data_IF_649385658941
#
_entry.id   IF_649385658941
#
_cell.length_a   1.000
_cell.length_b   1.000
_cell.length_c   1.000
_cell.angle_alpha   90.00
_cell.angle_beta   90.00
_cell.angle_gamma   90.00
#
_symmetry.space_group_name_H-M   'P 1'
#
loop_
_entity.id
_entity.type
_entity.pdbx_description
1 polymer ?
#
# COMPACT_ATOMS: atom_id res chain seq x y z
N UNK A 1 40.18 -39.67 51.16
CA UNK A 1 40.46 -38.33 50.95
C UNK A 1 39.49 -38.34 49.97
N UNK A 2 38.64 -37.54 49.37
CA UNK A 2 38.02 -36.99 48.51
C UNK A 2 37.88 -36.77 46.88
N UNK A 3 37.39 -37.20 45.83
CA UNK A 3 37.06 -36.99 44.84
C UNK A 3 37.65 -35.60 44.23
N UNK A 4 38.45 -35.69 42.92
CA UNK A 4 38.04 -34.68 41.82
C UNK A 4 38.28 -35.15 40.18
N UNK A 5 36.71 -35.50 40.03
CA UNK A 5 36.49 -35.48 38.54
C UNK A 5 36.24 -34.48 37.63
N UNK A 6 37.45 -33.70 36.94
CA UNK A 6 37.15 -32.82 36.45
C UNK A 6 35.98 -33.16 35.04
N UNK A 7 34.98 -32.70 35.21
CA UNK A 7 34.15 -32.83 33.99
C UNK A 7 34.23 -31.28 33.03
N UNK A 8 35.00 -31.51 31.73
CA UNK A 8 34.55 -30.66 31.16
C UNK A 8 33.03 -30.16 30.42
N UNK A 9 32.41 -29.67 31.01
CA UNK A 9 31.60 -28.75 30.63
C UNK A 9 31.48 -28.13 29.11
N UNK A 10 31.14 -28.62 27.98
CA UNK A 10 31.21 -27.97 26.55
C UNK A 10 29.64 -26.90 26.68
N UNK A 11 30.14 -26.07 27.04
CA UNK A 11 28.90 -24.94 26.98
C UNK A 11 28.63 -24.67 25.49
N UNK A 12 27.60 -25.16 24.68
CA UNK A 12 27.11 -25.17 23.63
C UNK A 12 26.33 -23.71 24.26
N UNK A 13 26.12 -22.70 23.39
CA UNK A 13 26.00 -21.52 23.34
C UNK A 13 24.46 -21.83 22.23
N UNK A 14 22.84 -21.87 23.12
CA UNK A 14 22.32 -21.99 22.02
C UNK A 14 21.91 -20.63 21.95
N UNK A 15 22.17 -20.12 20.71
CA UNK A 15 21.88 -18.94 20.44
C UNK A 15 20.08 -19.14 20.20
N UNK A 16 19.22 -19.03 20.89
CA UNK A 16 17.58 -19.04 20.70
C UNK A 16 17.32 -17.72 19.49
N UNK A 17 17.06 -18.54 18.43
CA UNK A 17 16.81 -17.57 17.64
C UNK A 17 15.24 -16.90 18.00
N UNK A 18 14.99 -16.09 18.26
CA UNK A 18 13.61 -15.45 18.34
C UNK A 18 12.76 -15.55 17.31
N UNK A 19 12.04 -16.49 16.74
CA UNK A 19 11.47 -16.49 15.89
C UNK A 19 10.31 -15.37 16.22
N UNK A 20 10.31 -14.39 15.19
CA UNK A 20 9.13 -13.32 15.35
C UNK A 20 7.86 -13.61 14.87
N UNK A 21 7.08 -13.57 16.23
CA UNK A 21 5.60 -14.70 16.00
C UNK A 21 4.93 -13.60 15.20
N UNK A 22 4.69 -13.56 13.62
CA UNK A 22 3.83 -13.20 12.77
C UNK A 22 2.48 -13.09 13.65
N UNK A 23 2.32 -11.12 13.60
CA UNK A 23 0.94 -11.03 13.94
C UNK A 23 0.22 -11.55 13.33
N UNK A 24 -1.20 -11.93 14.51
CA UNK A 24 -2.39 -13.03 14.05
C UNK A 24 -3.18 -11.89 13.07
N UNK A 25 -3.70 -12.28 11.65
CA UNK A 25 -4.59 -11.05 11.21
C UNK A 25 -5.67 -10.23 11.59
N UNK A 26 -6.11 -9.45 11.89
CA UNK A 26 -7.09 -8.89 12.80
C UNK A 26 -7.97 -7.62 11.46
N UNK A 27 -8.34 -8.69 10.24
CA UNK A 27 -9.27 -8.13 9.82
C UNK A 27 -10.63 -7.21 9.98
N UNK A 28 -11.07 -6.24 9.33
CA UNK A 28 -12.18 -5.88 9.11
C UNK A 28 -12.86 -4.85 7.93
N UNK A 29 -14.01 -5.44 7.77
CA UNK A 29 -14.70 -5.40 5.99
C UNK A 29 -15.80 -4.92 6.18
N UNK A 30 -15.69 -3.89 4.95
CA UNK A 30 -17.21 -2.88 4.80
C UNK A 30 -17.64 -3.64 3.44
N UNK A 31 -18.92 -4.18 3.27
CA UNK A 31 -19.21 -4.76 2.22
C UNK A 31 -20.78 -4.33 2.28
N UNK A 32 -21.09 -3.81 1.13
CA UNK A 32 -22.48 -3.57 0.58
C UNK A 32 -23.06 -4.20 -0.72
N UNK A 33 -22.92 -4.97 -0.35
CA UNK A 33 -23.58 -6.42 -1.29
C UNK A 33 -23.04 -6.33 -2.77
N UNK A 34 -22.27 -5.66 -3.48
CA UNK A 34 -21.88 -5.05 -4.27
C UNK A 34 -20.17 -5.38 -4.68
N UNK A 35 -19.64 -4.39 -3.51
CA UNK A 35 -17.71 -4.22 -3.45
C UNK A 35 -17.62 -4.87 -1.98
N UNK A 36 -16.48 -5.28 -1.76
CA UNK A 36 -15.91 -5.53 -0.18
C UNK A 36 -14.55 -5.31 -0.55
N UNK A 37 -14.18 -4.06 1.00
CA UNK A 37 -12.58 -3.83 1.13
C UNK A 37 -12.72 -4.15 2.74
N UNK A 38 -11.34 -4.65 2.36
CA UNK A 38 -10.76 -4.42 3.83
C UNK A 38 -9.53 -4.56 4.42
N UNK A 39 -9.47 -4.34 5.75
CA UNK A 39 -8.14 -3.57 6.28
C UNK A 39 -7.93 -4.44 7.33
N UNK A 40 -6.57 -4.66 7.63
CA UNK A 40 -6.21 -5.31 8.89
C UNK A 40 -5.37 -4.03 10.24
N UNK A 41 -6.02 -4.54 10.59
CA UNK A 41 -5.94 -3.82 12.35
C UNK A 41 -4.65 -4.46 12.79
N UNK A 42 -4.06 -5.40 12.62
CA UNK A 42 -2.58 -5.82 12.92
C UNK A 42 -1.54 -5.06 12.36
N UNK A 43 -1.52 -4.42 11.03
CA UNK A 43 -1.27 -3.40 10.43
C UNK A 43 -1.44 -2.45 10.12
N UNK A 44 -1.57 -1.40 10.70
CA UNK A 44 -2.00 -0.18 10.69
C UNK A 44 -3.18 0.31 10.21
N UNK A 45 -4.03 -0.95 10.01
CA UNK A 45 -5.46 -0.81 9.33
C UNK A 45 -5.49 -0.59 7.86
N UNK A 46 -4.07 -1.19 7.68
CA UNK A 46 -3.88 -0.70 6.08
C UNK A 46 -4.59 -1.92 5.03
N UNK A 47 -5.34 -1.10 3.97
CA UNK A 47 -6.25 -1.87 2.81
C UNK A 47 -5.44 -3.08 2.30
N UNK A 48 -5.75 -4.18 2.32
CA UNK A 48 -5.09 -5.75 1.87
C UNK A 48 -6.39 -6.15 1.47
N UNK A 49 -7.75 -5.94 1.08
CA UNK A 49 -8.80 -6.98 0.53
C UNK A 49 -9.16 -5.69 -0.34
N UNK A 50 -9.71 -6.48 -1.91
CA UNK A 50 -10.95 -5.60 -2.62
C UNK A 50 -11.04 -6.35 -3.19
N UNK A 51 -12.87 -6.71 -3.48
CA UNK A 51 -13.22 -7.58 -4.72
C UNK A 51 -14.69 -7.44 -4.39
N UNK A 52 -15.61 -7.98 -5.57
CA UNK A 52 -16.69 -8.09 -5.32
C UNK A 52 -17.50 -8.90 -4.36
N UNK A 53 -18.19 -8.29 -3.81
CA UNK A 53 -19.29 -8.60 -2.62
C UNK A 53 -19.51 -10.81 -2.91
N UNK A 54 -20.38 -10.81 -3.92
CA UNK A 54 -20.73 -12.09 -4.32
C UNK A 54 -19.33 -13.04 -4.60
N UNK A 55 -18.02 -12.63 -5.21
CA UNK A 55 -17.43 -14.12 -5.39
C UNK A 55 -16.24 -14.07 -4.56
N UNK A 56 -16.39 -12.89 -3.36
CA UNK A 56 -15.17 -12.40 -1.95
C UNK A 56 -13.80 -12.95 -2.87
N UNK A 57 -13.57 -12.50 -3.81
CA UNK A 57 -11.90 -12.85 -4.28
C UNK A 57 -11.26 -12.11 -3.84
N UNK A 58 -10.58 -11.51 -3.43
CA UNK A 58 -9.72 -10.35 -3.07
C UNK A 58 -8.62 -10.61 -4.30
N UNK A 59 -8.69 -9.30 -5.14
CA UNK A 59 -7.74 -8.71 -6.17
C UNK A 59 -6.42 -8.20 -5.64
N UNK A 60 -5.83 -7.84 -4.25
CA UNK A 60 -5.13 -7.10 -4.00
C UNK A 60 -3.99 -7.73 -3.67
N UNK A 61 -3.07 -7.49 -3.66
CA UNK A 61 -1.77 -8.66 -3.39
C UNK A 61 -1.07 -7.65 -2.27
N UNK A 62 -0.98 -8.53 -1.15
CA UNK A 62 -0.64 -8.10 0.21
C UNK A 62 1.04 -9.32 0.89
N UNK A 63 1.58 -9.71 -0.39
CA UNK A 63 2.37 -10.35 0.35
C UNK A 63 3.22 -10.62 1.54
N UNK A 64 3.67 -8.66 1.22
CA UNK A 64 4.93 -8.24 2.98
C UNK A 64 4.02 -7.06 3.23
N UNK A 65 4.57 -6.49 3.68
CA UNK A 65 4.40 -5.20 5.20
C UNK A 65 4.42 -4.12 3.57
N UNK A 66 4.94 -3.69 2.37
CA UNK A 66 4.95 -2.92 1.62
C UNK A 66 3.78 -2.87 0.68
N UNK A 67 3.30 -4.10 0.32
CA UNK A 67 2.40 -3.94 -0.52
C UNK A 67 0.89 -4.00 -0.15
N UNK A 68 0.50 -3.85 1.17
CA UNK A 68 -0.89 -2.95 1.12
C UNK A 68 -0.68 -1.97 0.51
N UNK A 69 -2.36 -1.52 -0.07
CA UNK A 69 -2.41 0.03 -0.02
C UNK A 69 -2.66 0.56 0.95
N UNK A 70 -1.70 2.15 1.45
CA UNK A 70 -1.70 2.60 2.60
C UNK A 70 -0.36 3.52 2.50
N UNK A 71 -0.73 5.07 3.61
CA UNK A 71 0.12 5.62 3.24
C UNK A 71 1.61 5.10 3.75
N UNK A 72 2.52 6.35 2.46
CA UNK A 72 3.74 5.87 2.59
C UNK A 72 4.21 7.37 2.21
N UNK A 73 5.42 7.88 2.80
CA UNK A 73 5.67 9.49 2.13
C UNK A 73 7.11 9.53 2.44
N UNK A 74 8.32 10.25 1.62
CA UNK A 74 9.62 9.99 1.38
C UNK A 74 10.27 11.33 2.06
N UNK A 75 11.15 11.51 2.72
CA UNK A 75 12.02 12.84 2.70
C UNK A 75 13.39 12.40 2.21
N UNK A 76 14.73 13.92 3.05
CA UNK A 76 15.93 13.34 2.99
C UNK A 76 16.79 11.98 3.58
N UNK A 77 17.67 11.81 3.57
CA UNK A 77 19.11 10.68 3.63
C UNK A 77 18.40 11.27 5.24
N UNK A 78 18.09 9.72 6.16
CA UNK A 78 18.44 10.29 7.41
C UNK A 78 19.63 9.22 8.42
N UNK A 79 20.48 8.55 7.17
CA UNK A 79 21.38 7.62 7.44
C UNK A 79 20.95 6.18 7.86
N UNK A 80 19.28 5.64 7.90
CA UNK A 80 18.85 4.64 7.70
C UNK A 80 19.62 3.71 6.84
N UNK A 81 19.34 2.07 7.30
CA UNK A 81 20.05 1.48 5.90
C UNK A 81 18.55 0.34 5.56
N UNK A 82 18.43 0.29 4.77
CA UNK A 82 17.61 -0.70 4.34
C UNK A 82 18.08 -2.31 3.65
N UNK A 83 18.49 -3.30 4.54
CA UNK A 83 18.99 -4.71 3.97
C UNK A 83 20.24 -4.34 3.34
N UNK A 84 21.71 -3.54 3.95
CA UNK A 84 22.75 -2.66 3.31
C UNK A 84 22.82 -1.80 1.95
N UNK A 85 21.34 -0.83 2.48
CA UNK A 85 21.56 0.11 1.14
C UNK A 85 21.37 1.45 2.20
N UNK A 86 21.72 2.39 1.54
CA UNK A 86 21.37 4.04 2.29
C UNK A 86 19.57 3.97 2.13
N UNK A 87 19.06 4.77 3.10
CA UNK A 87 17.68 4.76 2.92
C UNK A 87 17.15 6.38 3.30
N UNK A 88 16.15 6.66 3.34
CA UNK A 88 15.45 8.10 3.65
C UNK A 88 14.50 7.98 4.49
N UNK A 89 14.25 9.15 5.43
CA UNK A 89 13.25 8.97 6.12
C UNK A 89 11.62 9.08 5.55
N UNK A 90 11.43 7.46 5.78
CA UNK A 90 9.90 7.31 4.80
C UNK A 90 9.00 6.35 6.08
N UNK A 91 8.10 6.97 6.67
CA UNK A 91 6.99 7.04 7.47
C UNK A 91 6.00 6.35 6.97
N UNK A 92 5.73 5.03 7.34
CA UNK A 92 4.56 3.87 6.77
C UNK A 92 3.53 3.48 7.65
N UNK A 93 2.37 3.51 6.53
CA UNK A 93 1.18 2.84 7.92
C UNK A 93 1.39 1.51 8.51
N UNK A 94 2.31 0.74 7.56
CA UNK A 94 1.55 -0.89 8.16
C UNK A 94 3.05 -1.12 8.43
N UNK A 95 4.06 -0.74 8.69
CA UNK A 95 4.62 -1.04 9.53
C UNK A 95 6.23 -1.04 8.75
N UNK A 96 7.41 -1.46 9.43
CA UNK A 96 8.61 -1.54 8.44
C UNK A 96 8.97 -2.93 8.01
N UNK A 97 9.98 -3.00 6.93
CA UNK A 97 10.63 -3.93 6.05
C UNK A 97 10.80 -5.03 7.30
N UNK A 98 10.93 -5.26 8.30
CA UNK A 98 11.73 -6.28 9.17
C UNK A 98 10.51 -6.60 10.07
N UNK A 99 9.19 -6.19 9.49
CA UNK A 99 7.73 -6.88 9.95
C UNK A 99 7.21 -6.00 11.42
N UNK A 100 8.22 -5.28 11.96
CA UNK A 100 7.22 -4.82 13.07
C UNK A 100 6.15 -3.49 12.67
N UNK A 101 4.96 -3.70 13.29
CA UNK A 101 4.04 -2.97 12.68
C UNK A 101 4.33 -1.88 13.65
N UNK A 102 3.16 -0.70 12.66
CA UNK A 102 2.72 0.62 13.40
C UNK A 102 1.70 0.34 14.58
N UNK A 103 1.64 1.28 14.94
CA UNK A 103 0.83 1.62 16.25
C UNK A 103 -0.62 1.89 15.96
N UNK A 104 -2.11 1.22 15.91
CA UNK A 104 -3.15 1.54 15.41
C UNK A 104 -3.58 2.31 16.80
N UNK A 105 -3.58 2.92 16.49
CA UNK A 105 -4.14 4.50 17.98
C UNK A 105 -5.73 4.41 18.36
N UNK A 106 -6.64 4.51 16.85
CA UNK A 106 -8.03 4.45 17.00
C UNK A 106 -8.41 3.62 15.98
N UNK A 107 -9.76 3.24 15.87
CA UNK A 107 -10.61 2.26 15.05
C UNK A 107 -11.95 2.53 15.45
N UNK A 108 -12.86 2.82 14.37
CA UNK A 108 -14.33 2.96 14.21
C UNK A 108 -14.89 2.28 13.05
N UNK A 109 -16.16 1.67 13.48
CA UNK A 109 -16.26 1.24 12.07
C UNK A 109 -18.40 1.60 12.36
N UNK A 110 -18.52 1.90 11.03
CA UNK A 110 -20.42 1.74 11.59
C UNK A 110 -20.82 1.13 10.19
N UNK A 111 -21.34 0.10 10.71
CA UNK A 111 -22.04 -0.93 9.03
C UNK A 111 -23.07 -0.56 8.85
N UNK A 112 -23.99 0.46 9.56
CA UNK A 112 -24.97 0.94 9.00
C UNK A 112 -24.68 2.25 7.84
N UNK A 113 -23.49 3.15 8.14
CA UNK A 113 -22.97 3.97 6.87
C UNK A 113 -22.23 3.23 5.98
N UNK A 114 -21.91 2.07 6.07
CA UNK A 114 -20.86 1.08 4.82
C UNK A 114 -19.29 1.96 5.55
N UNK A 115 -19.04 2.58 6.69
CA UNK A 115 -17.41 3.39 6.58
C UNK A 115 -16.96 2.55 7.94
N UNK A 116 -15.58 3.29 7.84
CA UNK A 116 -14.70 2.70 8.66
C UNK A 116 -13.50 3.76 8.85
N UNK A 117 -12.87 3.68 10.07
CA UNK A 117 -12.02 5.24 9.89
C UNK A 117 -10.88 4.72 11.24
N UNK A 118 -9.62 4.81 10.80
CA UNK A 118 -8.28 4.17 11.58
C UNK A 118 -7.79 5.80 11.74
N UNK A 119 -7.06 5.82 12.63
CA UNK A 119 -5.87 6.08 12.99
C UNK A 119 -4.47 6.12 13.35
N UNK A 120 -3.26 6.04 12.83
CA UNK A 120 -1.73 5.20 13.27
C UNK A 120 -1.17 6.34 13.59
N UNK A 121 0.31 5.37 14.41
CA UNK A 121 0.90 6.25 14.44
C UNK A 121 2.21 5.38 13.51
N UNK A 122 2.53 5.51 12.22
CA UNK A 122 3.28 4.91 11.78
C UNK A 122 4.70 4.43 12.39
N UNK A 123 5.43 4.04 11.62
CA UNK A 123 6.85 3.33 11.52
C UNK A 123 7.81 3.82 10.46
N UNK A 124 8.98 4.25 11.10
CA UNK A 124 10.12 3.92 9.63
C UNK A 124 10.09 2.76 8.98
N UNK A 125 10.19 2.64 7.37
CA UNK A 125 10.27 1.85 7.06
C UNK A 125 11.68 0.81 7.29
N UNK A 126 12.81 1.68 6.82
CA UNK A 126 14.34 0.85 7.06
C UNK A 126 14.02 0.47 8.63
N UNK A 127 14.65 2.04 9.70
CA UNK A 127 14.73 1.56 10.78
C UNK A 127 13.89 1.03 12.11
N UNK A 128 12.45 0.70 11.59
CA UNK A 128 11.56 0.52 12.59
C UNK A 128 11.19 1.26 13.94
N UNK A 129 11.65 2.46 13.37
CA UNK A 129 11.35 3.28 14.47
C UNK A 129 9.64 4.43 14.36
N UNK A 130 9.24 4.28 15.42
CA UNK A 130 7.74 5.08 15.19
C UNK A 130 8.26 6.45 14.98
N UNK A 131 7.08 7.04 14.40
CA UNK A 131 6.99 8.32 13.73
C UNK A 131 5.72 9.16 14.39
N UNK A 132 5.58 9.51 15.33
CA UNK A 132 4.46 10.30 15.92
C UNK A 132 4.55 11.35 15.68
N UNK A 133 5.19 11.88 14.87
CA UNK A 133 5.07 13.84 14.10
C UNK A 133 4.57 13.06 12.56
N UNK A 134 4.21 12.33 12.22
CA UNK A 134 3.88 12.12 10.84
C UNK A 134 1.98 11.23 11.37
N UNK A 135 1.31 11.51 12.08
CA UNK A 135 0.00 10.68 12.52
C UNK A 135 -0.61 10.89 11.03
N UNK A 136 -1.07 9.40 11.03
CA UNK A 136 -1.77 8.90 9.70
C UNK A 136 -3.46 8.32 10.12
N UNK A 137 -4.47 9.12 9.30
CA UNK A 137 -5.68 8.81 9.31
C UNK A 137 -6.33 8.50 8.18
N UNK A 138 -7.47 7.60 7.94
CA UNK A 138 -8.04 6.84 6.51
C UNK A 138 -8.96 6.80 7.32
N UNK A 139 -10.12 6.82 6.43
CA UNK A 139 -11.38 7.17 6.00
C UNK A 139 -12.03 6.78 4.96
N UNK A 140 -12.83 5.03 5.11
CA UNK A 140 -13.42 4.22 3.69
C UNK A 140 -14.62 4.58 4.14
N UNK A 141 -15.45 4.13 2.89
CA UNK A 141 -17.08 4.40 2.74
C UNK A 141 -16.79 3.58 1.33
N UNK A 142 -18.44 2.88 1.15
CA UNK A 142 -18.40 2.12 0.38
C UNK A 142 -19.97 2.74 -0.37
N UNK A 143 -19.64 3.38 -1.85
CA UNK A 143 -21.44 3.75 -2.04
C UNK A 143 -21.22 3.03 -4.08
N UNK A 144 -22.22 2.13 -3.91
CA UNK A 144 -22.65 1.86 -4.61
C UNK A 144 -21.68 0.45 -5.50
N UNK A 145 -21.00 1.03 -6.48
CA UNK A 145 -19.55 0.14 -6.94
C UNK A 145 -18.18 0.62 -6.32
N UNK A 146 -18.10 1.71 -5.68
CA UNK A 146 -17.12 2.50 -5.50
C UNK A 146 -17.26 2.35 -4.08
N UNK A 147 -15.67 2.19 -3.97
CA UNK A 147 -14.73 2.02 -2.60
C UNK A 147 -14.19 3.85 -2.62
N UNK A 148 -14.59 5.03 -1.64
CA UNK A 148 -14.56 5.71 -1.58
C UNK A 148 -13.12 5.99 -0.34
N UNK A 149 -11.68 6.47 -0.32
CA UNK A 149 -10.77 6.10 0.76
C UNK A 149 -10.40 7.77 0.47
N UNK A 150 -10.15 7.97 2.00
CA UNK A 150 -9.75 9.60 2.05
C UNK A 150 -8.34 9.21 3.30
N UNK A 151 -7.58 9.97 2.76
CA UNK A 151 -6.09 9.62 3.42
C UNK A 151 -5.73 11.04 4.19
N UNK A 152 -5.26 11.20 5.39
CA UNK A 152 -4.71 11.71 5.84
C UNK A 152 -3.61 12.15 6.92
N UNK A 153 -2.43 12.66 6.56
CA UNK A 153 -1.53 13.00 7.47
C UNK A 153 -1.31 14.42 7.89
N UNK A 154 -1.32 14.07 9.21
CA UNK A 154 -0.31 15.45 9.41
C UNK A 154 1.23 15.27 10.22
N UNK A 155 1.84 16.22 9.37
CA UNK A 155 3.19 16.14 10.03
C UNK A 155 3.28 17.03 10.88
N UNK A 156 4.13 16.96 11.89
CA UNK A 156 4.91 18.22 12.87
C UNK A 156 6.19 17.83 12.89
N UNK A 157 6.94 17.10 11.81
CA UNK A 157 8.41 16.55 12.52
C UNK A 157 9.46 18.18 11.31
N UNK A 158 10.41 17.56 11.77
CA UNK A 158 11.44 18.43 11.03
C UNK A 158 11.99 18.85 9.52
N UNK A 159 11.66 19.60 8.75
CA UNK A 159 11.99 19.75 7.31
C UNK A 159 13.10 18.41 6.88
N UNK A 160 12.34 17.97 5.93
CA UNK A 160 12.90 16.56 5.12
C UNK A 160 13.82 17.02 4.03
N UNK A 161 13.71 18.49 3.75
CA UNK A 161 14.23 19.24 2.36
C UNK A 161 13.93 18.94 1.00
N UNK A 162 14.16 18.95 -0.20
CA UNK A 162 13.75 19.14 -1.56
C UNK A 162 12.14 18.38 -2.04
N UNK A 163 11.59 18.53 -2.37
CA UNK A 163 10.76 18.06 -2.83
C UNK A 163 10.69 17.19 -3.82
N UNK A 164 9.88 15.79 -3.42
CA UNK A 164 10.18 14.16 -4.17
C UNK A 164 9.06 13.86 -4.24
N UNK A 165 8.62 12.69 -5.55
CA UNK A 165 7.81 12.35 -5.79
C UNK A 165 7.02 11.64 -4.53
N UNK A 166 5.84 11.12 -4.04
CA UNK A 166 4.88 11.25 -2.95
C UNK A 166 4.06 9.91 -3.76
N UNK A 167 3.99 8.92 -3.58
CA UNK A 167 3.11 7.84 -3.77
C UNK A 167 1.34 8.25 -3.41
N UNK A 168 0.44 8.19 -3.97
CA UNK A 168 -0.79 8.64 -3.95
C UNK A 168 -1.97 7.56 -4.08
N UNK A 169 -1.94 6.50 -3.42
CA UNK A 169 -1.42 5.68 -2.71
C UNK A 169 -0.63 4.93 -3.90
N UNK A 170 0.39 4.02 -3.26
CA UNK A 170 0.80 2.70 -4.16
C UNK A 170 -0.35 1.73 -3.66
N UNK A 171 -0.79 0.86 -4.83
CA UNK A 171 -1.85 0.11 -5.20
C UNK A 171 -1.24 -1.10 -5.77
N UNK A 172 -1.12 -2.41 -4.95
CA UNK A 172 -0.71 -3.49 -6.12
C UNK A 172 -1.44 -4.30 -5.58
N UNK A 173 -2.53 -5.35 -6.70
CA UNK A 173 -2.82 -6.19 -7.56
C UNK A 173 -2.27 -7.42 -7.85
N UNK A 174 -3.10 -8.65 -7.57
CA UNK A 174 -2.61 -9.48 -8.24
C UNK A 174 -2.34 -10.22 -9.17
N UNK A 175 -1.29 -10.47 -9.25
CA UNK A 175 -0.28 -10.95 -10.95
C UNK A 175 -1.43 -11.27 -11.84
N UNK A 176 -2.21 -11.95 -11.68
CA UNK A 176 -3.47 -11.96 -12.53
C UNK A 176 -4.54 -11.10 -13.49
N UNK A 177 -4.06 -9.85 -12.81
CA UNK A 177 -4.55 -8.29 -13.43
C UNK A 177 -3.61 -8.10 -13.79
N UNK A 178 -3.03 -8.20 -15.15
CA UNK A 178 -1.20 -8.15 -15.90
C UNK A 178 -1.64 -7.01 -16.39
N UNK A 179 -2.84 -6.62 -17.65
CA UNK A 179 -2.87 -5.56 -18.48
C UNK A 179 -3.06 -4.19 -17.81
N UNK A 180 -2.26 -3.49 -18.46
CA UNK A 180 -2.54 -2.02 -17.41
C UNK A 180 -3.18 -1.16 -18.45
N UNK A 181 -3.94 -0.42 -18.24
CA UNK A 181 -4.44 0.59 -18.92
C UNK A 181 -4.73 1.81 -18.51
N UNK A 182 -4.25 3.38 -19.17
CA UNK A 182 -4.47 4.45 -18.89
C UNK A 182 -4.75 5.26 -19.85
N UNK A 183 -5.09 6.45 -19.90
CA UNK A 183 -5.39 7.43 -21.05
C UNK A 183 -4.18 8.21 -21.17
N UNK A 184 -3.97 8.36 -22.80
CA UNK A 184 -3.05 9.38 -23.26
C UNK A 184 -3.90 10.29 -24.38
N UNK A 185 -3.63 11.61 -24.28
CA UNK A 185 -3.47 12.49 -25.30
C UNK A 185 -5.07 11.84 -25.78
N UNK A 186 -6.15 11.79 -24.32
CA UNK A 186 -7.51 11.22 -24.52
C UNK A 186 -7.88 9.87 -25.21
N UNK A 187 -6.90 9.39 -25.63
CA UNK A 187 -7.30 7.98 -26.14
C UNK A 187 -7.25 6.93 -25.10
N UNK A 188 -7.76 6.00 -24.42
CA UNK A 188 -7.77 4.93 -23.69
C UNK A 188 -6.61 4.25 -24.48
N UNK A 189 -5.33 3.68 -23.88
CA UNK A 189 -3.76 3.15 -24.28
C UNK A 189 -3.50 1.82 -23.20
N UNK A 190 -2.99 0.99 -23.93
CA UNK A 190 -2.18 -0.38 -22.95
C UNK A 190 -1.19 -0.27 -23.58
N UNK A 191 -0.04 0.03 -22.07
CA UNK A 191 1.27 0.05 -22.16
C UNK A 191 1.79 -1.49 -21.13
N UNK A 192 2.54 -1.97 -21.78
CA UNK A 192 3.17 -3.95 -20.75
C UNK A 192 3.81 -2.70 -19.66
N UNK A 193 3.63 -3.14 -18.67
CA UNK A 193 4.37 -2.22 -17.40
C UNK A 193 5.65 -3.33 -17.44
N UNK A 194 6.53 -2.07 -17.07
CA UNK A 194 8.21 -2.64 -16.84
C UNK A 194 8.10 -3.77 -15.80
N UNK A 195 9.14 -4.41 -16.41
CA UNK A 195 8.93 -6.25 -15.31
C UNK A 195 10.33 -5.48 -14.14
N UNK A 196 9.92 -5.41 -12.73
CA UNK A 196 11.28 -5.17 -12.23
C UNK A 196 12.38 -6.38 -11.76
N UNK A 197 13.47 -6.22 -12.60
CA UNK A 197 14.50 -7.60 -12.73
C UNK A 197 15.40 -6.40 -11.68
N UNK A 198 16.49 -7.38 -11.28
CA UNK A 198 17.01 -7.13 -10.27
C UNK A 198 18.25 -5.98 -10.29
N UNK A 199 18.22 -5.62 -11.68
CA UNK A 199 19.71 -4.74 -12.08
C UNK A 199 19.53 -3.57 -13.05
N UNK A 200 18.19 -3.02 -13.31
CA UNK A 200 18.40 -1.80 -14.45
C UNK A 200 17.47 -0.37 -13.56
N UNK A 201 17.64 0.70 -14.21
CA UNK A 201 17.58 1.96 -13.79
C UNK A 201 16.06 2.42 -13.10
N UNK A 202 16.09 2.98 -12.36
CA UNK A 202 15.36 3.00 -11.36
C UNK A 202 13.40 3.59 -12.00
N UNK A 203 12.21 2.98 -11.02
CA UNK A 203 11.26 3.34 -11.68
C UNK A 203 10.92 4.49 -12.28
N UNK A 204 10.12 3.89 -13.73
CA UNK A 204 9.77 4.34 -15.06
C UNK A 204 8.56 5.67 -14.55
N UNK A 205 8.38 7.00 -14.76
CA UNK A 205 7.44 7.43 -14.81
C UNK A 205 7.04 7.86 -16.10
N UNK A 206 4.98 7.57 -16.13
CA UNK A 206 4.47 7.79 -17.18
C UNK A 206 3.29 8.98 -16.39
N UNK A 207 2.81 9.62 -17.83
CA UNK A 207 1.96 10.54 -17.66
C UNK A 207 0.54 10.18 -18.30
N UNK A 208 -0.68 10.72 -17.46
CA UNK A 208 -2.09 10.37 -18.63
C UNK A 208 -2.66 11.50 -18.39
N UNK A 209 -2.93 11.97 -19.18
CA UNK A 209 -4.52 12.36 -20.05
C UNK A 209 -5.87 12.91 -18.80
N UNK A 210 -6.12 11.65 -18.36
CA UNK A 210 -7.08 11.16 -17.28
C UNK A 210 -6.56 10.83 -16.01
N UNK A 211 -7.39 11.41 -14.88
CA UNK A 211 -6.74 10.65 -13.61
C UNK A 211 -6.84 9.34 -12.76
N UNK A 212 -7.09 8.60 -13.55
CA UNK A 212 -7.49 7.38 -13.35
C UNK A 212 -6.87 6.30 -14.22
N UNK A 213 -6.32 4.93 -13.78
CA UNK A 213 -5.56 3.97 -14.50
C UNK A 213 -6.37 2.78 -14.21
N UNK A 214 -6.43 0.89 -14.56
CA UNK A 214 -6.87 0.19 -14.42
C UNK A 214 -5.63 -0.75 -14.84
N UNK A 215 -6.17 -2.17 -14.08
CA UNK A 215 -5.64 -3.37 -13.97
C UNK A 215 -6.21 -4.08 -14.28
N UNK A 216 -6.42 -4.70 -15.27
CA UNK A 216 -7.35 -5.72 -15.92
C UNK A 216 -6.48 -7.21 -16.38
N UNK A 217 -7.51 -8.32 -16.15
CA UNK A 217 -7.14 -9.73 -16.47
C UNK A 217 -7.46 -9.66 -18.33
N UNK A 218 -7.48 -10.73 -19.43
CA UNK A 218 -7.62 -10.98 -20.51
C UNK A 218 -8.91 -10.85 -20.95
N UNK A 219 -9.68 -10.49 -19.93
CA UNK A 219 -11.30 -10.14 -20.16
C UNK A 219 -11.82 -9.07 -19.88
N UNK A 220 -10.66 -8.45 -19.82
CA UNK A 220 -10.58 -6.84 -19.72
C UNK A 220 -11.43 -6.71 -18.07
N UNK A 221 -11.47 -7.33 -17.20
CA UNK A 221 -12.04 -7.33 -15.86
C UNK A 221 -11.18 -7.01 -14.86
N UNK A 222 -11.26 -6.44 -13.65
CA UNK A 222 -10.07 -6.31 -12.93
C UNK A 222 -10.82 -4.73 -11.89
N UNK A 223 -9.48 -4.18 -11.98
CA UNK A 223 -9.26 -2.94 -10.86
C UNK A 223 -8.91 -1.45 -11.30
N UNK A 224 -10.08 -0.85 -10.78
CA UNK A 224 -9.68 0.61 -11.59
C UNK A 224 -9.33 1.00 -10.33
N UNK A 225 -8.44 2.24 -10.31
CA UNK A 225 -7.88 3.24 -9.65
C UNK A 225 -8.27 4.96 -9.62
N UNK A 226 -9.03 6.03 -8.91
CA UNK A 226 -9.41 6.86 -9.48
C UNK A 226 -8.51 7.91 -8.53
N UNK A 227 -7.61 8.75 -9.01
CA UNK A 227 -6.62 9.74 -7.66
C UNK A 227 -7.16 10.97 -8.25
N UNK A 228 -8.38 11.95 -7.80
CA UNK A 228 -7.99 13.53 -8.10
C UNK A 228 -7.40 14.06 -8.26
N UNK A 229 -6.51 14.80 -8.90
CA UNK A 229 -5.48 15.91 -9.11
C UNK A 229 -3.94 15.11 -9.21
N UNK A 230 -3.89 13.64 -9.61
CA UNK A 230 -2.58 12.71 -9.85
C UNK A 230 -2.89 12.04 -11.66
N UNK A 231 -1.91 12.99 -12.15
CA UNK A 231 -1.75 12.46 -13.22
C UNK A 231 -0.64 11.66 -13.84
N UNK A 232 0.58 11.98 -12.99
CA UNK A 232 1.56 11.49 -13.15
C UNK A 232 1.46 10.33 -12.21
N UNK A 233 2.35 8.83 -12.82
CA UNK A 233 2.06 8.01 -11.85
C UNK A 233 3.85 7.14 -12.36
N UNK A 234 3.76 6.14 -11.41
CA UNK A 234 4.58 4.90 -11.95
C UNK A 234 4.01 3.70 -11.57
N UNK A 235 4.47 2.69 -12.48
CA UNK A 235 3.94 1.15 -13.12
C UNK A 235 5.15 0.17 -12.80
N UNK A 236 4.73 -0.88 -12.33
CA UNK A 236 5.51 -2.20 -12.42
C UNK A 236 4.97 -3.48 -12.36
N UNK A 237 5.48 -4.88 -13.02
CA UNK A 237 5.18 -5.81 -12.51
C UNK A 237 6.59 -6.50 -11.92
N UNK A 238 6.16 -7.09 -10.34
CA UNK A 238 6.95 -7.61 -10.17
C UNK A 238 6.70 -9.65 -10.30
N UNK A 239 7.67 -10.19 -10.87
CA UNK A 239 7.45 -11.73 -11.25
C UNK A 239 7.88 -12.61 -10.22
N UNK A 240 8.67 -12.10 -8.96
CA UNK A 240 9.13 -13.05 -7.87
C UNK A 240 9.04 -14.43 -8.28
N UNK A 241 8.27 -15.13 -7.79
CA UNK A 241 8.40 -16.98 -8.04
C UNK A 241 7.29 -17.45 -8.48
N UNK A 242 6.18 -16.67 -9.66
CA UNK A 242 5.39 -16.66 -10.06
C UNK A 242 4.22 -17.02 -9.37
N UNK A 243 4.09 -16.95 -7.73
CA UNK A 243 2.88 -17.24 -6.88
C UNK A 243 1.72 -16.28 -7.21
N UNK A 244 0.79 -16.25 -7.54
CA UNK A 244 -0.29 -15.13 -7.40
C UNK A 244 -1.05 -15.22 -6.41
N UNK A 245 -2.23 -14.12 -6.49
CA UNK A 245 -3.67 -13.52 -5.28
C UNK A 245 -2.82 -13.12 -4.07
N UNK A 246 -3.50 -13.11 -3.12
CA UNK A 246 -2.71 -12.15 -2.03
C UNK A 246 -2.14 -12.57 -1.19
N UNK A 247 -1.18 -13.65 -1.74
CA UNK A 247 0.14 -14.03 -0.48
C UNK A 247 0.95 -14.44 -1.97
N UNK A 248 0.43 -13.67 -3.49
CA UNK A 248 1.55 -14.31 -4.16
C UNK A 248 2.75 -13.64 -3.78
N UNK A 249 3.76 -14.04 -4.71
CA UNK A 249 5.50 -12.96 -4.83
C UNK A 249 5.54 -12.20 -5.81
N UNK A 250 4.30 -12.53 -7.13
CA UNK A 250 4.09 -12.33 -8.04
C UNK A 250 2.67 -10.57 -8.00
N UNK A 251 3.42 -9.39 -8.62
CA UNK A 251 2.64 -8.59 -8.71
C UNK A 251 2.32 -7.80 -9.81
N UNK A 252 0.96 -6.86 -10.05
CA UNK A 252 0.65 -5.84 -10.32
C UNK A 252 0.81 -4.54 -9.99
N UNK A 253 1.71 -3.14 -9.92
CA UNK A 253 1.76 -2.74 -9.22
C UNK A 253 1.34 -1.08 -9.92
N UNK A 254 0.97 0.18 -9.31
CA UNK A 254 0.29 1.46 -9.72
C UNK A 254 0.81 2.53 -8.80
N UNK A 255 1.06 3.64 -8.75
CA UNK A 255 1.05 4.52 -7.79
C UNK A 255 0.87 5.66 -8.53
N UNK A 256 -0.56 6.37 -8.42
CA UNK A 256 -0.10 7.66 -8.75
C UNK A 256 0.98 8.41 -7.81
N UNK A 257 1.30 9.89 -8.22
CA UNK A 257 2.13 10.70 -7.97
C UNK A 257 1.57 11.92 -7.63
N UNK A 258 2.44 12.61 -6.40
CA UNK A 258 2.48 14.23 -6.72
C UNK A 258 3.63 14.78 -6.24
N UNK A 259 4.35 15.66 -6.30
CA UNK A 259 5.35 16.27 -6.34
C UNK A 259 5.95 17.30 -4.82
N UNK A 260 6.35 16.94 -3.77
CA UNK A 260 6.35 17.66 -2.45
C UNK A 260 7.43 17.27 -1.53
N UNK A 261 7.92 18.35 -1.03
CA UNK A 261 8.77 18.40 0.69
C UNK A 261 7.64 17.70 1.67
N UNK A 262 8.41 16.83 2.38
CA UNK A 262 7.79 17.16 3.82
C UNK A 262 8.36 18.69 4.93
N UNK A 263 7.05 19.28 5.09
CA UNK A 263 7.88 20.49 5.69
C UNK A 263 6.97 20.63 6.98
N UNK A 264 7.54 21.05 8.41
CA UNK A 264 6.65 21.66 9.71
C UNK A 264 5.44 21.88 9.13
N UNK A 265 4.54 21.58 9.79
CA UNK A 265 2.94 21.46 9.68
C UNK A 265 2.33 21.29 8.65
N UNK A 266 3.01 20.32 7.72
CA UNK A 266 2.34 20.22 6.59
C UNK A 266 0.88 18.78 6.40
N UNK A 267 -0.36 19.23 6.02
CA UNK A 267 -0.90 18.38 6.25
C UNK A 267 -1.56 17.58 4.61
N UNK A 268 -1.23 16.16 4.62
CA UNK A 268 -1.79 15.94 3.10
C UNK A 268 -2.67 15.39 3.65
N UNK A 269 -3.64 15.84 2.34
CA UNK A 269 -5.07 15.02 2.72
C UNK A 269 -6.05 14.85 1.23
N UNK A 270 -6.51 14.05 0.87
CA UNK A 270 -6.42 13.05 -0.42
C UNK A 270 -7.43 12.26 -0.58
N UNK A 271 -8.67 12.34 -1.29
CA UNK A 271 -9.37 11.34 -1.69
C UNK A 271 -8.92 10.74 -3.05
N UNK A 272 -9.64 9.02 -2.87
CA UNK A 272 -9.06 8.29 -3.89
C UNK A 272 -10.12 7.40 -3.77
N UNK A 273 -10.17 6.24 -4.99
CA UNK A 273 -11.68 5.67 -5.60
C UNK A 273 -10.88 4.19 -6.11
N UNK A 274 -11.42 3.30 -5.66
CA UNK A 274 -11.50 1.99 -6.01
C UNK A 274 -12.29 1.44 -6.39
N UNK A 275 -12.59 0.74 -7.51
CA UNK A 275 -13.90 -0.24 -8.26
C UNK A 275 -13.43 -1.10 -8.79
N UNK A 276 -13.73 -2.24 -9.65
CA UNK A 276 -14.27 -3.89 -9.66
C UNK A 276 -14.76 -3.56 -10.76
N UNK A 277 -14.31 -4.05 -12.11
CA UNK A 277 -15.63 -4.45 -12.70
C UNK A 277 -14.88 -4.41 -14.60
N UNK A 278 -15.76 -4.63 -15.26
CA UNK A 278 -15.41 -4.56 -16.79
C UNK A 278 -14.25 -3.20 -16.97
N UNK A 279 -13.61 -3.27 -17.93
CA UNK A 279 -13.03 -1.48 -18.28
C UNK A 279 -13.75 -0.65 -18.75
N UNK A 280 -14.90 -0.91 -19.15
CA UNK A 280 -16.24 0.14 -19.26
C UNK A 280 -16.33 0.66 -18.78
N UNK A 281 -17.08 -0.50 -17.73
CA UNK A 281 -17.42 -0.05 -16.54
C UNK A 281 -16.70 0.91 -15.08
N UNK A 282 -15.26 0.59 -15.47
CA UNK A 282 -14.69 1.20 -14.16
C UNK A 282 -14.38 2.99 -15.19
N UNK A 283 -14.53 2.74 -16.42
CA UNK A 283 -14.36 3.70 -17.12
C UNK A 283 -15.32 4.50 -16.93
N UNK A 284 -16.75 4.50 -17.33
CA UNK A 284 -18.04 4.81 -16.74
C UNK A 284 -17.88 5.21 -15.34
N UNK A 285 -17.80 4.82 -13.93
CA UNK A 285 -17.81 5.22 -13.15
C UNK A 285 -17.07 6.42 -12.89
N UNK A 286 -16.17 6.41 -13.34
CA UNK A 286 -14.88 7.08 -12.57
C UNK A 286 -15.16 8.53 -13.40
N UNK A 287 -16.06 8.72 -14.81
CA UNK A 287 -16.24 9.93 -15.55
C UNK A 287 -17.57 10.02 -15.21
N UNK A 288 -18.36 9.66 -14.34
CA UNK A 288 -19.78 9.88 -14.02
C UNK A 288 -19.41 10.42 -12.34
N UNK A 289 -18.61 10.05 -11.97
CA UNK A 289 -17.85 10.48 -10.57
C UNK A 289 -17.39 11.70 -10.69
N UNK A 290 -16.60 12.09 -11.94
CA UNK A 290 -15.85 13.37 -12.21
C UNK A 290 -17.08 14.98 -12.44
N UNK A 291 -18.24 13.86 -13.14
CA UNK A 291 -19.26 15.17 -13.51
C UNK A 291 -20.29 15.59 -11.87
N UNK A 292 -20.40 14.82 -10.79
CA UNK A 292 -20.82 14.75 -9.64
C UNK A 292 -20.07 15.61 -8.82
N UNK A 293 -18.69 16.22 -9.42
CA UNK A 293 -18.14 17.21 -8.17
C UNK A 293 -18.36 18.86 -9.19
#
# INVERSE_FOLDING_TARGET
MKKIVVIALCLFSQFLFAESSKAKEAWSYLDNGKIRIGIDKSRGGCIGFLGESKTGRNLLNHFDEGRFIQQSYYGKSDGSDWNGKPWVYNPVQGGSWDRKPSRLLEFKKDDSKQSMYSKVEPRRWSSAKPCPEALMEQNISLHGNLAKINFIMNYTGPDQGKARHQEMPAVFVDALLKNFYYTKEGKLITEEPRVLKKKDGGLKLGKSSSEWVAYVDDNKWGVGVYTPGSTLFTCYKALGNGTTGPKGSACSYVSPLRTYSLTPGLKVDYTFYLTVGTLDEIKERFEALKKSK
#
